data_IF_318213949381
#
_entry.id   IF_318213949381
#
_cell.length_a   1.000
_cell.length_b   1.000
_cell.length_c   1.000
_cell.angle_alpha   90.00
_cell.angle_beta   90.00
_cell.angle_gamma   90.00
#
_symmetry.space_group_name_H-M   'P 1'
#
loop_
_entity.id
_entity.type
_entity.pdbx_description
1 polymer ?
#
# COMPACT_ATOMS: atom_id res chain seq x y z
N UNK A 1 25.09 -23.43 17.78
CA UNK A 1 25.12 -24.16 16.46
C UNK A 1 23.92 -25.45 16.43
N UNK A 2 23.03 -25.79 15.61
CA UNK A 2 22.30 -27.26 16.01
C UNK A 2 23.18 -27.89 15.27
N UNK A 3 22.85 -29.47 16.12
CA UNK A 3 23.88 -30.56 16.07
C UNK A 3 23.64 -31.13 15.12
N UNK A 4 23.41 -31.09 14.37
CA UNK A 4 22.68 -31.85 12.99
C UNK A 4 22.01 -31.24 11.84
N UNK A 5 21.99 -31.59 11.04
CA UNK A 5 21.68 -30.60 9.52
C UNK A 5 20.04 -30.55 9.64
N UNK A 6 19.47 -31.99 9.54
CA UNK A 6 17.95 -32.36 9.84
C UNK A 6 17.40 -31.47 10.71
N UNK A 7 18.12 -31.31 11.85
CA UNK A 7 17.06 -30.79 13.42
C UNK A 7 17.42 -28.48 13.05
N UNK A 8 18.21 -28.56 12.09
CA UNK A 8 18.36 -27.63 11.79
C UNK A 8 17.19 -27.04 10.18
N UNK A 9 17.08 -27.73 9.62
CA UNK A 9 15.90 -27.87 8.58
C UNK A 9 14.48 -27.62 9.38
N UNK A 10 14.47 -27.99 10.18
CA UNK A 10 13.01 -28.30 10.86
C UNK A 10 12.44 -27.09 11.92
N UNK A 11 13.51 -26.16 12.40
CA UNK A 11 13.50 -25.03 13.10
C UNK A 11 13.93 -23.87 12.86
N UNK A 12 14.64 -23.84 11.59
CA UNK A 12 14.53 -22.88 10.58
C UNK A 12 13.05 -22.13 10.50
N UNK A 13 13.00 -20.50 9.93
CA UNK A 13 11.59 -20.24 9.72
C UNK A 13 11.71 -20.13 8.20
N UNK A 14 10.27 -20.50 7.69
CA UNK A 14 9.80 -20.75 6.32
C UNK A 14 8.85 -19.99 6.41
N UNK A 15 8.96 -19.28 4.59
CA UNK A 15 8.07 -18.10 4.15
C UNK A 15 6.55 -18.62 4.41
N UNK A 16 6.39 -17.48 5.02
CA UNK A 16 4.65 -17.52 5.41
C UNK A 16 3.87 -16.77 4.41
N UNK A 17 3.03 -17.12 3.72
CA UNK A 17 2.26 -15.91 3.02
C UNK A 17 1.63 -15.08 3.81
N UNK A 18 2.03 -13.92 3.84
CA UNK A 18 1.42 -12.53 4.39
C UNK A 18 0.40 -11.69 4.04
N UNK A 19 0.43 -12.12 3.00
CA UNK A 19 -1.04 -11.44 1.79
C UNK A 19 -1.92 -12.04 2.15
N UNK A 20 -1.63 -13.98 2.26
CA UNK A 20 -3.52 -14.50 2.85
C UNK A 20 -3.60 -14.11 4.21
N UNK A 21 -3.08 -14.09 4.98
CA UNK A 21 -3.17 -13.50 6.45
C UNK A 21 -3.39 -11.80 6.69
N UNK A 22 -3.33 -11.07 5.56
CA UNK A 22 -3.64 -9.60 5.44
C UNK A 22 -5.54 -9.98 4.97
N UNK A 23 -5.38 -10.24 3.61
CA UNK A 23 -6.70 -10.53 3.45
C UNK A 23 -7.81 -10.85 4.21
N UNK A 24 -7.84 -11.98 4.87
CA UNK A 24 -8.65 -12.39 6.26
C UNK A 24 -8.46 -11.49 7.30
N UNK A 25 -7.48 -10.56 7.57
CA UNK A 25 -7.67 -9.59 8.69
C UNK A 25 -8.49 -8.31 8.63
N UNK A 26 -9.07 -7.69 7.07
CA UNK A 26 -9.40 -6.73 6.78
C UNK A 26 -10.75 -6.92 6.68
N UNK A 27 -11.19 -5.59 7.47
CA UNK A 27 -12.87 -5.75 7.74
C UNK A 27 -13.30 -5.06 6.89
N UNK A 28 -14.83 -4.79 6.66
CA UNK A 28 -15.55 -4.25 5.73
C UNK A 28 -15.43 -2.60 5.34
N UNK A 29 -15.11 -2.02 6.35
CA UNK A 29 -14.94 -0.97 6.05
C UNK A 29 -13.31 -0.64 5.86
N UNK A 30 -12.68 -1.65 6.54
CA UNK A 30 -10.91 -1.30 5.91
C UNK A 30 -10.77 -1.61 4.43
N UNK A 31 -11.33 -2.34 3.97
CA UNK A 31 -11.78 -2.83 2.51
C UNK A 31 -12.11 -1.78 1.65
N UNK A 32 -13.27 -0.73 2.38
CA UNK A 32 -13.71 0.28 1.65
C UNK A 32 -12.42 1.84 1.74
N UNK A 33 -12.25 1.79 2.76
CA UNK A 33 -10.85 2.70 2.49
C UNK A 33 -9.88 2.57 2.06
N UNK A 34 -9.52 1.45 1.50
CA UNK A 34 -8.48 0.84 0.76
C UNK A 34 -8.25 1.07 -0.75
N UNK A 35 -9.93 0.70 -0.86
CA UNK A 35 -10.41 0.46 -2.41
C UNK A 35 -10.80 2.21 -2.81
N UNK A 36 -11.19 3.14 -2.16
CA UNK A 36 -11.50 4.12 -2.17
C UNK A 36 -10.32 5.02 -2.09
N UNK A 37 -9.04 4.87 -1.28
CA UNK A 37 -7.97 5.49 -1.15
C UNK A 37 -6.64 5.03 -2.68
N UNK A 38 -7.17 4.00 -3.24
CA UNK A 38 -6.11 3.47 -4.12
C UNK A 38 -7.49 3.92 -5.61
N UNK A 39 -8.34 4.29 -5.61
CA UNK A 39 -8.73 4.83 -6.72
C UNK A 39 -8.61 6.44 -7.12
N UNK A 40 -8.32 7.24 -5.29
CA UNK A 40 -8.32 8.33 -5.37
C UNK A 40 -6.75 8.59 -5.91
N UNK A 41 -5.90 7.52 -5.35
CA UNK A 41 -4.79 7.90 -5.70
C UNK A 41 -3.80 7.33 -7.00
N UNK A 42 -4.82 7.32 -7.80
CA UNK A 42 -4.73 7.12 -9.29
C UNK A 42 -3.96 8.05 -10.17
N UNK A 43 -3.09 8.11 -10.66
CA UNK A 43 -2.93 9.40 -11.64
C UNK A 43 -4.03 9.63 -12.55
N UNK A 44 -4.74 8.45 -13.09
CA UNK A 44 -5.88 8.99 -13.48
C UNK A 44 -7.17 9.45 -12.98
N UNK A 45 -7.08 9.31 -11.63
CA UNK A 45 -8.09 10.34 -10.78
C UNK A 45 -7.54 11.39 -10.64
N UNK A 46 -6.51 12.60 -10.43
CA UNK A 46 -5.69 13.78 -11.06
C UNK A 46 -6.37 14.00 -12.49
N UNK A 47 -6.31 13.51 -13.79
CA UNK A 47 -6.72 13.58 -15.01
C UNK A 47 -8.13 13.89 -14.58
N UNK A 48 -9.14 13.00 -14.08
CA UNK A 48 -10.68 13.17 -14.44
C UNK A 48 -10.83 14.52 -13.61
N UNK A 49 -10.29 14.89 -12.37
CA UNK A 49 -10.89 16.08 -11.51
C UNK A 49 -10.01 17.30 -12.13
N UNK A 50 -8.97 17.23 -13.00
CA UNK A 50 -8.59 18.44 -13.50
C UNK A 50 -9.20 18.62 -14.87
N UNK A 51 -10.08 17.75 -15.63
CA UNK A 51 -10.98 17.58 -17.41
C UNK A 51 -12.08 18.37 -16.08
N UNK A 52 -12.39 17.66 -15.12
CA UNK A 52 -13.94 17.92 -14.00
C UNK A 52 -13.99 19.37 -14.44
N UNK A 53 -13.08 19.73 -13.62
CA UNK A 53 -12.81 21.48 -13.45
C UNK A 53 -12.53 22.25 -14.27
N UNK A 54 -11.81 21.87 -15.10
CA UNK A 54 -12.08 23.05 -16.57
C UNK A 54 -13.02 22.81 -16.92
N UNK A 55 -13.99 22.15 -17.76
CA UNK A 55 -15.32 21.76 -17.83
C UNK A 55 -16.18 22.59 -17.33
N UNK A 56 -15.98 22.24 -16.15
CA UNK A 56 -17.15 23.19 -15.14
C UNK A 56 -16.75 24.94 -15.74
N UNK A 57 -15.51 25.05 -15.32
CA UNK A 57 -14.94 26.45 -15.75
C UNK A 57 -15.29 26.91 -16.77
N UNK A 58 -15.18 25.92 -18.21
CA UNK A 58 -16.02 26.45 -19.37
C UNK A 58 -16.92 26.64 -19.44
N UNK A 59 -18.26 25.71 -19.27
CA UNK A 59 -19.30 25.84 -19.28
C UNK A 59 -20.35 26.94 -18.30
N UNK A 60 -19.64 27.34 -17.14
CA UNK A 60 -20.12 28.23 -16.62
C UNK A 60 -19.54 29.47 -17.26
N UNK A 61 -18.15 29.59 -17.82
CA UNK A 61 -17.87 30.85 -18.71
C UNK A 61 -18.91 31.51 -19.90
N UNK A 62 -19.52 30.46 -20.67
CA UNK A 62 -19.93 29.82 -21.78
C UNK A 62 -21.25 30.15 -21.70
N UNK A 63 -21.88 30.46 -20.61
CA UNK A 63 -23.49 29.82 -20.16
C UNK A 63 -23.82 31.59 -20.31
N UNK A 64 -24.92 32.10 -21.24
CA UNK A 64 -25.91 33.03 -21.32
C UNK A 64 -26.34 33.49 -19.59
N UNK A 65 -26.52 32.82 -18.47
CA UNK A 65 -26.95 32.68 -17.53
C UNK A 65 -26.41 31.57 -16.58
N UNK A 66 -25.32 32.08 -16.07
CA UNK A 66 -24.27 31.25 -15.44
C UNK A 66 -24.85 30.69 -14.18
N UNK A 67 -24.85 29.42 -13.86
CA UNK A 67 -25.30 28.57 -12.01
C UNK A 67 -23.98 29.32 -11.43
N UNK A 68 -22.76 29.26 -11.68
CA UNK A 68 -21.80 29.47 -11.00
C UNK A 68 -21.26 30.74 -11.30
N UNK A 69 -20.75 32.21 -11.36
CA UNK A 69 -20.38 33.27 -11.89
C UNK A 69 -18.84 32.94 -11.57
N UNK A 70 -17.62 33.13 -11.94
CA UNK A 70 -16.60 33.64 -11.45
C UNK A 70 -16.95 34.59 -10.40
N UNK A 71 -16.15 34.37 -9.20
CA UNK A 71 -14.72 32.89 -8.78
C UNK A 71 -15.31 31.48 -8.77
N UNK A 72 -16.83 31.16 -9.11
CA UNK A 72 -16.78 30.07 -8.71
C UNK A 72 -17.15 29.61 -7.52
N UNK A 73 -17.76 29.93 -7.01
CA UNK A 73 -17.87 29.88 -5.48
C UNK A 73 -18.73 28.96 -4.96
N UNK A 74 -20.05 28.38 -5.58
CA UNK A 74 -20.25 27.14 -5.15
C UNK A 74 -19.91 25.68 -5.74
N UNK A 75 -18.91 26.16 -6.67
CA UNK A 75 -17.90 24.69 -7.02
C UNK A 75 -16.93 24.68 -5.81
N UNK A 76 -16.21 25.76 -5.05
CA UNK A 76 -15.59 26.30 -4.33
C UNK A 76 -15.90 25.38 -2.83
N UNK A 77 -16.96 25.52 -2.70
CA UNK A 77 -17.81 25.13 -1.50
C UNK A 77 -18.03 24.15 -1.31
N UNK A 78 -18.97 22.90 -2.43
CA UNK A 78 -18.38 21.50 -2.13
C UNK A 78 -17.22 21.02 -2.84
N UNK A 79 -16.26 21.21 -3.25
CA UNK A 79 -14.93 20.92 -3.64
C UNK A 79 -14.40 21.12 -2.28
N UNK A 80 -14.87 21.81 -1.22
CA UNK A 80 -14.37 21.96 0.40
C UNK A 80 -14.70 20.92 1.48
N UNK A 81 -16.27 20.70 0.96
CA UNK A 81 -16.85 19.70 1.78
C UNK A 81 -16.19 18.29 1.37
N UNK A 82 -16.24 17.95 0.17
CA UNK A 82 -15.67 16.49 -0.87
C UNK A 82 -14.04 16.30 -0.03
N UNK A 83 -13.25 17.62 -0.01
CA UNK A 83 -11.98 17.35 -0.02
C UNK A 83 -11.79 17.33 1.65
N UNK A 84 -12.46 17.89 2.63
CA UNK A 84 -13.17 17.48 4.31
C UNK A 84 -12.80 16.32 4.70
N UNK A 85 -14.00 15.42 3.60
CA UNK A 85 -14.10 13.99 4.59
C UNK A 85 -13.17 13.32 3.29
N UNK A 86 -12.66 13.43 2.35
CA UNK A 86 -11.27 12.66 1.56
C UNK A 86 -9.69 12.92 2.09
N UNK A 87 -10.01 13.86 3.12
CA UNK A 87 -8.15 13.60 3.74
C UNK A 87 -7.88 12.84 4.40
N UNK A 88 -9.35 12.29 5.75
CA UNK A 88 -9.15 11.25 6.62
C UNK A 88 -9.42 10.14 6.20
N UNK A 89 -10.21 10.03 5.06
CA UNK A 89 -10.16 8.69 4.90
C UNK A 89 -9.15 8.18 3.48
N UNK A 90 -8.53 8.96 2.78
CA UNK A 90 -7.12 8.55 2.37
C UNK A 90 -6.23 8.14 3.55
N UNK A 91 -6.44 9.09 4.42
CA UNK A 91 -5.06 8.65 5.77
C UNK A 91 -5.32 7.52 6.11
N UNK A 92 -6.95 6.95 6.51
CA UNK A 92 -6.91 5.54 7.03
C UNK A 92 -6.68 5.06 5.78
N UNK A 93 -6.90 4.69 4.68
CA UNK A 93 -6.53 4.10 3.90
C UNK A 93 -4.90 4.00 3.51
N UNK A 94 -4.18 4.55 3.67
CA UNK A 94 -2.61 5.06 3.60
C UNK A 94 -2.37 4.36 4.70
N UNK A 95 -2.89 3.96 6.05
CA UNK A 95 -2.44 3.47 7.44
C UNK A 95 -2.19 2.31 7.18
N UNK A 96 -3.79 1.60 6.24
CA UNK A 96 -3.45 0.25 6.57
C UNK A 96 -2.88 0.01 5.46
N UNK A 97 -2.55 0.24 3.94
CA UNK A 97 -1.74 -0.16 2.96
C UNK A 97 0.05 0.00 4.07
N UNK A 98 0.34 0.72 4.69
CA UNK A 98 1.83 0.83 5.04
C UNK A 98 1.90 -0.06 6.20
N UNK A 99 0.59 -0.25 7.27
CA UNK A 99 0.52 -1.57 7.89
C UNK A 99 1.02 -2.59 7.16
N UNK A 100 0.22 -2.97 6.16
CA UNK A 100 0.66 -3.95 5.37
C UNK A 100 1.54 -4.38 4.74
N UNK A 101 2.44 -3.56 4.04
CA UNK A 101 3.91 -3.15 3.37
C UNK A 101 5.15 -3.31 5.03
N UNK A 102 4.72 -2.62 5.98
CA UNK A 102 5.36 -3.23 7.16
C UNK A 102 5.50 -4.82 7.44
N UNK A 103 4.45 -5.17 7.47
CA UNK A 103 4.26 -6.67 7.73
C UNK A 103 5.16 -7.38 6.71
N UNK A 104 4.97 -7.22 5.51
CA UNK A 104 5.79 -7.94 4.76
C UNK A 104 7.07 -7.22 4.60
N UNK A 105 7.76 -6.54 4.36
CA UNK A 105 9.29 -6.13 5.14
C UNK A 105 9.48 -6.75 6.13
N UNK A 106 8.86 -7.02 7.11
CA UNK A 106 9.04 -8.04 8.36
C UNK A 106 9.44 -9.25 8.10
N UNK A 107 8.56 -10.18 7.59
CA UNK A 107 8.98 -11.47 7.06
C UNK A 107 9.66 -11.75 5.91
N UNK A 108 10.12 -10.53 4.93
CA UNK A 108 11.21 -10.49 3.96
C UNK A 108 12.33 -10.96 4.69
N UNK A 109 12.59 -9.36 5.64
CA UNK A 109 13.74 -9.14 6.90
C UNK A 109 14.43 -10.68 7.68
N UNK A 110 12.89 -11.67 7.99
CA UNK A 110 13.13 -12.56 8.39
C UNK A 110 13.61 -14.39 7.47
N UNK A 111 12.76 -14.06 6.32
CA UNK A 111 13.48 -15.06 5.08
C UNK A 111 14.45 -14.86 4.57
N UNK A 112 14.87 -13.50 4.38
CA UNK A 112 16.59 -12.88 4.00
C UNK A 112 17.48 -13.25 4.85
N UNK A 113 17.40 -12.68 6.35
CA UNK A 113 18.08 -13.58 7.86
C UNK A 113 18.30 -14.93 7.86
N UNK A 114 17.09 -15.82 7.49
CA UNK A 114 17.45 -17.19 7.47
C UNK A 114 18.31 -17.55 5.75
N UNK A 115 18.04 -17.38 4.88
CA UNK A 115 18.52 -17.37 3.82
C UNK A 115 20.68 -17.21 4.06
N UNK A 116 20.35 -15.96 4.56
CA UNK A 116 22.07 -15.91 4.69
C UNK A 116 22.36 -16.75 6.06
N UNK A 117 21.77 -17.04 7.19
CA UNK A 117 22.20 -17.85 7.89
C UNK A 117 22.72 -19.62 7.20
N UNK A 118 21.56 -20.18 6.25
CA UNK A 118 21.64 -21.29 5.06
C UNK A 118 23.33 -20.96 4.51
N UNK A 119 23.34 -20.08 4.10
CA UNK A 119 24.34 -19.63 3.20
C UNK A 119 25.42 -20.11 3.82
N UNK A 120 25.70 -18.92 5.53
CA UNK A 120 26.91 -19.64 6.13
C UNK A 120 27.01 -20.81 6.10
N UNK A 121 26.29 -21.41 6.50
CA UNK A 121 26.23 -23.07 6.95
C UNK A 121 26.83 -23.91 5.88
N UNK A 122 26.47 -23.35 4.71
CA UNK A 122 26.74 -24.29 3.52
C UNK A 122 28.06 -23.58 3.17
N UNK A 123 29.04 -22.11 3.24
CA UNK A 123 30.15 -22.31 3.44
C UNK A 123 30.90 -22.68 4.44
N UNK A 124 30.84 -23.13 5.92
CA UNK A 124 31.60 -23.27 7.08
C UNK A 124 31.38 -25.46 6.69
N UNK A 125 30.26 -25.34 6.31
CA UNK A 125 30.32 -27.16 5.51
C UNK A 125 31.60 -27.28 4.77
N UNK A 126 31.31 -26.80 3.27
CA UNK A 126 32.37 -26.78 2.02
C UNK A 126 33.80 -26.79 3.06
N UNK A 127 34.34 -25.47 3.70
CA UNK A 127 35.24 -24.87 3.95
C UNK A 127 35.74 -26.68 5.04
N UNK A 128 35.46 -27.14 5.41
CA UNK A 128 35.48 -28.02 6.54
C UNK A 128 35.93 -29.71 5.73
N UNK A 129 35.04 -29.62 4.60
CA UNK A 129 35.69 -30.65 3.63
C UNK A 129 36.73 -30.34 2.91
N UNK A 130 36.49 -29.30 2.27
CA UNK A 130 38.13 -28.56 2.11
C UNK A 130 39.38 -29.25 2.52
N UNK A 131 39.21 -28.67 4.01
CA UNK A 131 40.64 -28.95 5.00
C UNK A 131 41.21 -31.16 5.53
N UNK A 132 40.22 -31.48 4.74
CA UNK A 132 40.29 -33.48 5.04
C UNK A 132 40.94 -33.97 3.30
#
# INVERSE_FOLDING_TARGET
>A
MPKSLPDYLKSRHAPEDVNAKHRQRLKFHDKVAVLITSAIGSMYALYFFIIFVFGWMLWQSVSPKPFDPFPYIFMIFISNIVQLLLLPLIMVGQNIQAKHAQLRAEEDYHTTKTIHQDIETILTTLSDLKKT
#
